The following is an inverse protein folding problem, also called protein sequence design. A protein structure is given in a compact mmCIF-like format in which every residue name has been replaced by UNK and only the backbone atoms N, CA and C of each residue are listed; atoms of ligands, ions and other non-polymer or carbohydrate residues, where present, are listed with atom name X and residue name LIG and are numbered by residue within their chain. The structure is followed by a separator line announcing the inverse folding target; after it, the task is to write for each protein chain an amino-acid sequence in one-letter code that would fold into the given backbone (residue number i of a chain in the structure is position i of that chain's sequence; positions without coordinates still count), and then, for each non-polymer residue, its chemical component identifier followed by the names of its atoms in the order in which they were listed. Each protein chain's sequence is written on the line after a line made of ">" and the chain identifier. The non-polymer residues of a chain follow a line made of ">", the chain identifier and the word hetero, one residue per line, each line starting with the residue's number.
data_IF_403904999776
#
_entry.id   IF_403904999776
#
_cell.length_a   1.000
_cell.length_b   1.000
_cell.length_c   1.000
_cell.angle_alpha   90.00
_cell.angle_beta   90.00
_cell.angle_gamma   90.00
#
_symmetry.space_group_name_H-M   'P 1'
#
loop_
_entity.id
_entity.type
_entity.pdbx_description
1 polymer ?
#
# COMPACT_ATOMS: atom_id res chain seq x y z
N UNK A 1 54.06 -3.76 38.55
CA UNK A 1 53.25 -4.73 38.24
C UNK A 1 51.58 -4.02 38.82
N UNK A 2 51.23 -3.67 38.65
CA UNK A 2 49.52 -3.00 39.30
C UNK A 2 48.40 -4.12 39.09
N UNK A 3 48.09 -4.75 40.37
CA UNK A 3 46.99 -6.12 40.18
C UNK A 3 45.69 -5.41 40.33
N UNK A 4 45.15 -4.85 39.63
CA UNK A 4 43.85 -4.61 40.23
C UNK A 4 42.94 -5.32 40.25
N UNK A 5 42.40 -5.94 41.76
CA UNK A 5 41.54 -7.05 42.13
C UNK A 5 40.24 -5.83 42.59
N UNK A 6 39.43 -6.57 41.10
CA UNK A 6 37.93 -6.00 41.17
C UNK A 6 37.02 -6.78 41.71
N UNK A 7 36.21 -6.75 42.95
CA UNK A 7 35.17 -7.21 43.29
C UNK A 7 34.20 -7.07 42.96
N UNK A 8 33.84 -8.00 42.04
CA UNK A 8 32.33 -7.67 41.22
C UNK A 8 31.43 -8.60 41.79
N UNK A 9 30.58 -7.51 42.39
CA UNK A 9 29.56 -8.55 43.02
C UNK A 9 28.42 -8.78 42.09
N UNK A 10 28.17 -10.38 42.04
CA UNK A 10 27.81 -10.61 40.97
C UNK A 10 25.89 -10.76 40.86
N UNK A 11 25.42 -10.43 42.40
CA UNK A 11 23.85 -10.07 42.28
C UNK A 11 23.58 -8.63 41.68
N UNK A 12 24.77 -7.71 42.17
CA UNK A 12 24.36 -6.47 41.11
C UNK A 12 24.87 -6.08 39.94
N UNK A 13 25.49 -7.28 39.38
CA UNK A 13 25.59 -7.41 37.99
C UNK A 13 25.18 -7.57 37.37
N UNK A 14 24.31 -9.00 38.02
CA UNK A 14 23.44 -9.55 37.01
C UNK A 14 22.12 -8.81 36.84
N UNK A 15 21.58 -7.95 38.20
CA UNK A 15 20.43 -6.97 37.72
C UNK A 15 20.23 -5.66 36.84
N UNK A 16 21.64 -5.26 36.61
CA UNK A 16 22.14 -4.18 35.80
C UNK A 16 22.18 -4.54 34.38
N UNK A 17 22.77 -6.22 33.93
CA UNK A 17 22.37 -6.33 32.76
C UNK A 17 21.55 -6.89 32.43
N UNK A 18 20.35 -7.50 33.02
CA UNK A 18 19.23 -7.30 32.90
C UNK A 18 18.25 -6.45 32.71
N UNK A 19 18.47 -5.11 33.94
CA UNK A 19 18.08 -3.79 33.89
C UNK A 19 18.22 -2.78 31.93
N UNK A 20 19.37 -3.04 31.73
CA UNK A 20 20.17 -2.94 30.06
C UNK A 20 19.13 -3.52 29.34
N UNK A 21 19.13 -5.00 29.68
CA UNK A 21 18.65 -6.01 28.35
C UNK A 21 16.88 -5.53 28.13
N UNK A 22 16.35 -5.00 29.05
CA UNK A 22 14.95 -4.45 28.98
C UNK A 22 14.64 -2.82 28.58
N UNK A 23 15.45 -2.90 28.88
CA UNK A 23 15.49 -1.19 27.99
C UNK A 23 16.16 -1.50 26.76
N UNK A 24 16.78 -2.17 26.35
CA UNK A 24 17.16 -2.21 24.72
C UNK A 24 15.93 -3.02 24.09
N UNK A 25 15.11 -4.14 24.45
CA UNK A 25 14.13 -4.55 24.19
C UNK A 25 13.09 -3.50 23.59
N UNK A 26 13.06 -2.20 24.81
CA UNK A 26 11.96 -1.34 24.64
C UNK A 26 12.04 -0.11 23.54
N UNK A 27 13.33 -0.23 23.65
CA UNK A 27 14.09 0.70 22.61
C UNK A 27 13.76 0.12 21.30
N UNK A 28 13.80 -1.17 20.84
CA UNK A 28 13.66 -2.43 19.74
C UNK A 28 12.36 -1.96 19.70
N UNK A 29 11.56 -2.21 20.28
CA UNK A 29 9.84 -2.57 20.00
C UNK A 29 9.34 -1.05 19.68
N UNK A 30 9.92 -0.03 20.51
CA UNK A 30 9.63 1.37 19.85
C UNK A 30 9.77 1.53 18.50
N UNK A 31 11.11 1.43 18.39
CA UNK A 31 11.28 1.56 16.98
C UNK A 31 10.50 0.75 15.31
N UNK A 32 10.30 -0.19 16.02
CA UNK A 32 9.50 -1.27 14.93
C UNK A 32 8.05 -1.02 14.85
N UNK A 33 7.75 -0.25 16.18
CA UNK A 33 5.78 -0.12 16.27
C UNK A 33 6.05 1.72 15.51
N UNK A 34 7.00 2.45 15.74
CA UNK A 34 7.33 3.98 15.30
C UNK A 34 6.90 3.51 13.65
N UNK A 35 8.15 2.07 12.95
CA UNK A 35 8.34 1.86 11.63
C UNK A 35 7.41 1.24 10.84
N UNK A 36 6.39 0.95 11.68
CA UNK A 36 5.17 0.10 11.20
C UNK A 36 3.90 1.13 11.24
N UNK A 37 3.66 2.12 12.50
CA UNK A 37 2.68 3.24 12.26
C UNK A 37 3.44 4.42 10.96
N UNK A 38 4.42 4.61 10.91
CA UNK A 38 4.61 5.68 10.11
C UNK A 38 4.58 5.10 8.53
N UNK A 39 4.63 3.79 8.40
CA UNK A 39 4.83 2.54 6.88
C UNK A 39 3.32 3.06 6.80
N UNK A 40 2.71 2.75 8.15
CA UNK A 40 0.96 2.33 7.49
C UNK A 40 0.10 3.88 7.56
N UNK A 41 1.00 5.17 7.70
CA UNK A 41 0.46 6.01 7.04
C UNK A 41 0.82 6.61 5.41
N UNK A 42 0.35 5.73 4.72
CA UNK A 42 0.37 6.59 3.06
C UNK A 42 0.21 8.12 3.42
N UNK A 43 1.41 8.35 2.58
CA UNK A 43 1.68 10.05 2.88
C UNK A 43 0.29 10.60 1.98
N UNK A 44 -0.53 10.82 2.52
CA UNK A 44 -1.41 11.49 2.39
C UNK A 44 -1.62 12.93 1.72
N UNK A 45 -0.59 13.43 1.89
CA UNK A 45 0.20 14.87 1.86
C UNK A 45 0.24 15.54 0.63
N UNK A 46 0.53 14.37 -0.32
CA UNK A 46 0.74 14.82 -1.92
C UNK A 46 -0.19 14.80 -2.58
N UNK A 47 -1.57 14.94 -2.08
CA UNK A 47 -2.99 14.40 -3.11
C UNK A 47 -3.57 15.76 -2.97
N UNK A 48 -3.51 16.34 -3.04
CA UNK A 48 -4.08 18.31 -2.86
C UNK A 48 -3.34 18.59 -4.23
N UNK A 49 -2.92 18.32 -5.60
CA UNK A 49 -2.17 19.13 -6.66
C UNK A 49 -3.26 18.60 -7.85
N UNK A 50 -4.54 19.38 -7.68
CA UNK A 50 -5.46 19.13 -8.82
C UNK A 50 -4.82 18.99 -10.08
N UNK A 51 -3.53 18.60 -10.64
CA UNK A 51 -2.90 18.86 -11.77
C UNK A 51 -2.25 17.96 -12.04
N UNK A 52 -1.83 16.92 -11.18
CA UNK A 52 -1.26 15.75 -10.80
C UNK A 52 -1.69 14.44 -11.35
N UNK A 53 -1.12 13.73 -12.42
CA UNK A 53 -1.93 12.47 -12.62
C UNK A 53 -0.97 11.18 -11.76
N UNK A 54 -1.83 10.61 -10.92
CA UNK A 54 -1.82 10.00 -9.85
C UNK A 54 -1.48 8.10 -10.78
N UNK A 55 -0.02 7.98 -11.38
CA UNK A 55 0.10 6.69 -11.96
C UNK A 55 0.22 5.62 -10.76
N UNK A 56 -0.53 4.35 -10.79
CA UNK A 56 -0.55 3.30 -10.24
C UNK A 56 0.09 2.20 -10.52
N UNK A 57 1.23 1.96 -9.67
CA UNK A 57 2.30 0.67 -9.98
C UNK A 57 1.61 -0.59 -9.34
N UNK A 58 2.14 -1.71 -9.71
CA UNK A 58 1.68 -2.58 -9.40
C UNK A 58 2.18 -2.93 -7.93
N UNK A 59 2.73 -1.73 -7.30
CA UNK A 59 3.09 -2.15 -5.87
C UNK A 59 2.02 -1.10 -4.92
N UNK A 60 1.00 -0.13 -5.45
CA UNK A 60 0.56 0.79 -4.92
C UNK A 60 -0.72 0.68 -5.42
N UNK A 61 -0.93 -0.11 -5.83
CA UNK A 61 -2.47 -0.43 -6.40
C UNK A 61 -3.53 -0.72 -6.15
N UNK A 62 -3.30 -2.13 -4.93
CA UNK A 62 -4.51 -2.46 -3.81
C UNK A 62 -4.81 -1.12 -2.70
N UNK A 63 -3.67 -0.25 -2.63
CA UNK A 63 -3.75 0.67 -1.39
C UNK A 63 -4.47 1.92 -1.99
N UNK A 64 -4.32 2.05 -3.11
CA UNK A 64 -5.15 3.31 -4.10
C UNK A 64 -5.91 3.14 -4.14
N UNK A 65 -6.19 1.42 -4.65
CA UNK A 65 -8.32 1.17 -5.05
C UNK A 65 -8.64 1.37 -3.83
N UNK A 66 -8.87 1.26 -2.35
CA UNK A 66 -8.84 1.26 -1.44
C UNK A 66 -9.46 2.51 -0.84
N UNK A 67 -8.28 3.04 -0.97
CA UNK A 67 -8.17 5.07 -0.47
C UNK A 67 -9.50 5.50 -1.43
N UNK A 68 -9.77 5.42 -2.44
CA UNK A 68 -10.10 6.06 -3.20
C UNK A 68 -11.68 5.23 -3.19
N UNK A 69 -12.03 4.05 -2.96
CA UNK A 69 -12.93 3.13 -2.37
C UNK A 69 -13.97 4.41 -0.90
N UNK A 70 -12.29 4.42 -0.12
CA UNK A 70 -13.49 4.64 1.26
C UNK A 70 -13.45 6.51 1.32
N UNK A 71 -12.73 7.18 0.38
CA UNK A 71 -12.95 8.58 0.10
C UNK A 71 -13.17 8.92 -1.69
N UNK A 72 -13.90 8.70 -2.07
CA UNK A 72 -14.73 8.96 -2.88
C UNK A 72 -14.66 10.31 -3.60
N UNK A 73 -15.32 10.87 -2.75
CA UNK A 73 -15.62 12.82 -2.86
C UNK A 73 -14.39 13.11 -2.95
N UNK A 74 -13.27 12.89 -2.31
CA UNK A 74 -11.87 13.73 -2.36
C UNK A 74 -10.80 13.43 -3.83
N UNK A 75 -11.43 12.44 -4.40
CA UNK A 75 -10.53 12.21 -5.89
C UNK A 75 -11.86 12.55 -6.95
N UNK A 76 -12.88 13.07 -6.95
CA UNK A 76 -13.81 13.73 -7.80
C UNK A 76 -12.77 14.72 -8.53
N UNK A 77 -12.57 14.50 -10.34
CA UNK A 77 -12.05 15.23 -11.03
C UNK A 77 -10.62 15.27 -10.94
N UNK A 78 -9.99 14.46 -10.32
CA UNK A 78 -8.50 13.78 -10.42
C UNK A 78 -8.37 12.93 -11.17
N UNK A 79 -7.06 13.12 -12.36
CA UNK A 79 -6.72 12.61 -13.24
C UNK A 79 -5.99 10.96 -12.62
N UNK A 80 -6.22 10.48 -13.21
CA UNK A 80 -5.44 8.90 -12.55
C UNK A 80 -4.98 7.92 -14.12
N UNK A 81 -3.69 7.35 -13.94
CA UNK A 81 -3.35 6.83 -14.87
C UNK A 81 -3.03 5.41 -14.31
N UNK A 82 -3.47 4.38 -15.04
CA UNK A 82 -2.95 3.17 -14.95
C UNK A 82 -2.82 1.79 -15.44
N UNK A 83 -2.86 1.06 -15.75
CA UNK A 83 -2.63 -0.09 -16.69
C UNK A 83 -3.21 -1.48 -16.35
N UNK A 84 -4.17 -2.15 -16.68
CA UNK A 84 -5.15 -2.83 -16.86
C UNK A 84 -5.49 -3.41 -17.78
N UNK A 85 -5.90 -4.91 -17.66
CA UNK A 85 -7.03 -5.26 -18.77
C UNK A 85 -8.30 -5.04 -18.97
N UNK A 86 -8.86 -4.98 -19.98
CA UNK A 86 -10.26 -4.87 -20.44
C UNK A 86 -10.89 -6.03 -19.57
N UNK A 87 -11.88 -5.62 -18.82
CA UNK A 87 -12.68 -6.69 -18.58
C UNK A 87 -14.28 -6.31 -18.32
N UNK A 88 -15.13 -6.99 -19.20
CA UNK A 88 -16.27 -6.78 -19.04
C UNK A 88 -17.70 -7.60 -18.53
N UNK A 89 -18.52 -7.09 -17.90
CA UNK A 89 -19.71 -7.99 -17.73
C UNK A 89 -20.60 -7.72 -18.55
N UNK A 90 -21.95 -8.89 -18.79
CA UNK A 90 -22.65 -8.66 -19.38
C UNK A 90 -24.14 -7.59 -19.11
N UNK A 91 -24.27 -6.95 -18.06
CA UNK A 91 -24.69 -6.33 -17.58
C UNK A 91 -24.21 -4.06 -17.54
N UNK A 92 -23.23 -4.02 -18.71
CA UNK A 92 -22.66 -2.90 -19.23
C UNK A 92 -22.83 -2.77 -20.17
N UNK A 93 -22.91 -1.36 -20.30
CA UNK A 93 -23.44 -0.75 -21.43
C UNK A 93 -22.39 -0.96 -22.34
N UNK A 94 -21.89 -0.26 -23.80
CA UNK A 94 -21.59 -0.66 -24.81
C UNK A 94 -20.25 0.34 -24.35
N UNK A 95 -20.41 1.20 -23.96
CA UNK A 95 -19.24 2.40 -23.37
C UNK A 95 -18.94 2.17 -21.89
N UNK A 96 -19.01 0.79 -21.37
CA UNK A 96 -18.59 0.31 -20.22
C UNK A 96 -17.44 -0.65 -20.07
N UNK A 97 -16.74 -0.51 -19.49
CA UNK A 97 -15.61 -1.83 -19.32
C UNK A 97 -14.91 -1.22 -17.44
N UNK A 98 -14.14 -2.46 -16.91
CA UNK A 98 -13.32 -2.40 -16.15
C UNK A 98 -11.87 -2.65 -16.32
N UNK A 99 -11.11 -1.41 -16.40
CA UNK A 99 -9.71 -1.52 -16.59
C UNK A 99 -9.70 -2.52 -15.23
N UNK A 100 -9.15 -3.68 -15.21
CA UNK A 100 -9.00 -4.85 -14.16
C UNK A 100 -7.47 -4.95 -14.20
N UNK A 101 -6.90 -5.45 -12.35
CA UNK A 101 -6.10 -6.94 -12.29
C UNK A 101 -6.70 -7.86 -11.60
N UNK A 102 -5.65 -8.62 -11.40
CA UNK A 102 -5.87 -9.63 -10.69
C UNK A 102 -4.77 -9.19 -9.47
N UNK A 103 -5.78 -9.69 -8.25
CA UNK A 103 -5.05 -9.43 -7.16
C UNK A 103 -5.21 -10.64 -6.18
N UNK A 104 -3.89 -11.12 -5.86
CA UNK A 104 -3.63 -12.32 -4.42
C UNK A 104 -4.37 -12.13 -3.23
N UNK A 105 -5.31 -12.45 -2.99
CA UNK A 105 -5.61 -12.15 -1.68
C UNK A 105 -5.87 -13.08 -0.55
N UNK A 106 -4.93 -14.35 -0.26
CA UNK A 106 -4.70 -15.48 0.25
C UNK A 106 -3.64 -15.67 0.19
N UNK A 107 -3.23 -16.41 1.19
CA UNK A 107 -2.01 -17.51 1.43
C UNK A 107 -2.22 -18.48 0.31
N UNK A 108 -2.96 -19.20 -0.16
CA UNK A 108 -3.35 -20.00 -1.09
C UNK A 108 -3.55 -19.88 -2.45
N UNK A 109 -3.08 -18.42 -2.55
CA UNK A 109 -2.95 -17.71 -4.30
C UNK A 109 -4.00 -17.41 -4.58
N UNK A 110 -5.75 -17.75 -3.71
CA UNK A 110 -6.66 -17.10 -4.54
C UNK A 110 -6.51 -15.89 -5.18
N UNK A 111 -7.36 -15.60 -5.84
CA UNK A 111 -7.47 -14.06 -6.99
C UNK A 111 -8.34 -13.67 -7.08
N UNK A 112 -8.63 -12.39 -6.83
CA UNK A 112 -9.54 -11.40 -7.14
C UNK A 112 -9.35 -10.40 -7.92
N UNK A 113 -10.49 -10.16 -9.05
CA UNK A 113 -10.48 -9.34 -10.08
C UNK A 113 -10.85 -7.67 -9.34
N UNK A 114 -10.08 -6.85 -9.43
CA UNK A 114 -9.98 -5.59 -8.82
C UNK A 114 -9.83 -4.57 -10.22
N UNK A 115 -10.45 -3.37 -10.56
CA UNK A 115 -10.55 -2.14 -11.09
C UNK A 115 -11.35 -1.56 -10.99
N UNK A 116 -11.09 -0.30 -12.27
CA UNK A 116 -11.67 0.90 -12.23
C UNK A 116 -12.86 1.15 -12.66
N UNK A 117 -14.55 1.28 -13.04
CA UNK A 117 -15.24 1.16 -13.73
C UNK A 117 -14.69 2.52 -14.71
N UNK A 118 -14.28 2.10 -16.10
CA UNK A 118 -14.10 2.92 -16.83
C UNK A 118 -15.45 3.39 -17.79
N UNK A 119 -15.74 4.78 -18.58
CA UNK A 119 -16.63 5.19 -19.44
C UNK A 119 -16.04 5.96 -20.53
N UNK A 120 -16.00 5.58 -21.83
CA UNK A 120 -15.91 5.83 -22.91
C UNK A 120 -16.47 5.80 -24.09
N UNK A 121 -16.23 6.53 -25.17
CA UNK A 121 -17.48 6.75 -26.57
C UNK A 121 -16.47 5.64 -27.08
N UNK A 122 -14.85 5.25 -27.19
CA UNK A 122 -14.33 4.08 -27.81
C UNK A 122 -14.46 2.76 -27.34
N UNK A 123 -15.16 2.88 -26.02
CA UNK A 123 -14.82 1.39 -25.35
C UNK A 123 -14.82 0.01 -25.93
N UNK A 124 -15.63 0.16 -27.60
CA UNK A 124 -15.93 -0.93 -28.19
C UNK A 124 -14.89 -1.06 -28.91
N UNK A 125 -13.50 -0.24 -29.01
CA UNK A 125 -12.29 -0.97 -30.25
C UNK A 125 -11.02 -1.44 -29.10
N UNK A 126 -11.38 -1.77 -27.91
CA UNK A 126 -10.69 -2.41 -27.25
C UNK A 126 -11.37 -3.93 -26.70
N UNK A 127 -10.42 -4.97 -27.06
CA UNK A 127 -10.97 -6.01 -27.04
C UNK A 127 -10.72 -6.83 -25.78
N UNK A 128 -12.04 -7.69 -24.92
CA UNK A 128 -11.74 -8.40 -23.98
C UNK A 128 -10.44 -8.69 -23.51
N UNK A 129 -9.99 -8.89 -22.26
CA UNK A 129 -8.44 -9.59 -21.69
C UNK A 129 -7.42 -8.67 -22.89
N UNK A 130 -7.53 -7.70 -23.24
CA UNK A 130 -7.10 -6.77 -23.88
C UNK A 130 -6.04 -5.94 -22.66
N UNK A 131 -4.35 -5.76 -22.65
CA UNK A 131 -3.98 -5.07 -22.06
C UNK A 131 -3.80 -3.74 -22.42
N UNK A 132 -4.23 -2.55 -21.24
CA UNK A 132 -4.21 -1.39 -21.86
C UNK A 132 -3.13 -0.74 -20.46
N UNK A 133 -2.96 1.01 -21.69
CA UNK A 133 -2.97 2.05 -20.16
C UNK A 133 -3.75 3.05 -20.83
N UNK A 134 -4.31 3.72 -19.73
CA UNK A 134 -5.32 4.52 -19.74
C UNK A 134 -5.30 5.42 -18.55
N UNK A 135 -5.45 6.96 -18.79
CA UNK A 135 -6.03 7.80 -18.05
C UNK A 135 -7.50 8.48 -18.02
N UNK A 136 -8.00 9.07 -16.90
CA UNK A 136 -9.15 8.89 -16.81
C UNK A 136 -8.76 9.94 -15.53
N UNK A 137 -10.22 10.60 -15.72
CA UNK A 137 -11.13 11.33 -14.49
C UNK A 137 -12.20 11.31 -13.54
#
# INVERSE_FOLDING_TARGET
>A
MFIFNVKVNGNKLGKALLAILIIIILIVTGIVCYNLFTKSRFKTNDVYNKNVVYELSPQNYANVLQTVHNNIDDYVGQKIKFSGYIYRIFDFTEKQFVLARDMIVSSDFQTVVVGFLCECNDAKTYKDNEWVELEGE
#
